data_IF_911601538033
#
_entry.id   IF_911601538033
#
_cell.length_a   1.000
_cell.length_b   1.000
_cell.length_c   1.000
_cell.angle_alpha   90.00
_cell.angle_beta   90.00
_cell.angle_gamma   90.00
#
_symmetry.space_group_name_H-M   'P 1'
#
loop_
_entity.id
_entity.type
_entity.pdbx_description
1 polymer ?
#
# COMPACT_ATOMS: atom_id res chain seq x y z
N UNK A 1 -15.27 5.07 19.84
CA UNK A 1 -16.22 4.68 20.32
C UNK A 1 -15.91 3.52 21.50
N UNK A 2 -16.59 3.98 22.70
CA UNK A 2 -16.19 2.82 23.70
C UNK A 2 -17.14 1.30 23.64
N UNK A 3 -16.51 0.10 23.59
CA UNK A 3 -17.58 -0.70 23.33
C UNK A 3 -17.51 -1.37 21.79
N UNK A 4 -16.28 -0.34 20.49
CA UNK A 4 -16.65 -0.97 19.45
C UNK A 4 -15.96 -2.64 19.24
N UNK A 5 -16.00 -3.02 18.23
CA UNK A 5 -14.80 -3.98 17.14
C UNK A 5 -13.08 -2.93 17.14
N UNK A 6 -12.41 -4.26 18.27
CA UNK A 6 -11.26 -3.34 17.32
C UNK A 6 -10.58 -4.03 16.34
N UNK A 7 -9.71 -3.03 16.10
CA UNK A 7 -8.78 -3.27 14.89
C UNK A 7 -8.14 -4.30 14.86
N UNK A 8 -8.08 -5.11 13.42
CA UNK A 8 -7.38 -6.19 13.54
C UNK A 8 -6.82 -6.26 12.20
N UNK A 9 -5.67 -6.56 11.87
CA UNK A 9 -5.20 -7.20 10.95
C UNK A 9 -4.70 -8.37 10.68
N UNK A 10 -5.01 -8.86 9.63
CA UNK A 10 -4.25 -10.06 9.16
C UNK A 10 -3.41 -9.65 8.53
N UNK A 11 -2.30 -10.18 8.77
CA UNK A 11 -0.74 -9.79 7.76
C UNK A 11 -0.54 -11.43 7.36
N UNK A 12 -0.39 -11.03 5.89
CA UNK A 12 -0.21 -11.15 4.41
C UNK A 12 1.08 -10.87 3.96
N UNK A 13 1.57 -11.82 3.12
CA UNK A 13 2.61 -11.36 2.12
C UNK A 13 2.34 -10.43 0.92
N UNK A 14 3.26 -9.65 0.28
CA UNK A 14 3.24 -8.65 -0.32
C UNK A 14 1.83 -9.00 -1.56
N UNK A 15 2.69 -10.36 -2.11
CA UNK A 15 2.01 -10.83 -3.26
C UNK A 15 0.71 -11.20 -3.41
N UNK A 16 0.34 -11.71 -1.97
CA UNK A 16 -1.04 -11.96 -1.82
C UNK A 16 -1.87 -10.98 -1.71
N UNK A 17 -1.65 -9.71 -1.28
CA UNK A 17 -2.15 -8.35 -1.07
C UNK A 17 -2.06 -7.80 -2.19
N UNK A 18 -1.20 -7.93 -3.38
CA UNK A 18 -1.32 -7.06 -4.73
C UNK A 18 -2.08 -8.55 -5.28
N UNK A 19 -2.28 -9.15 -5.34
CA UNK A 19 -3.26 -10.38 -6.12
C UNK A 19 -4.71 -10.08 -5.63
N UNK A 20 -5.15 -10.00 -4.32
CA UNK A 20 -6.57 -9.14 -4.12
C UNK A 20 -6.77 -8.07 -4.26
N UNK A 21 -5.50 -6.92 -3.84
CA UNK A 21 -6.11 -5.77 -4.83
C UNK A 21 -6.53 -5.46 -6.18
N UNK A 22 -5.67 -6.45 -6.93
CA UNK A 22 -5.99 -6.58 -8.05
C UNK A 22 -6.66 -7.33 -8.76
N UNK A 23 -7.37 -8.31 -8.20
CA UNK A 23 -8.66 -9.03 -8.20
C UNK A 23 -10.32 -8.03 -8.15
N UNK A 24 -9.86 -7.05 -7.03
CA UNK A 24 -11.02 -6.48 -6.42
C UNK A 24 -11.28 -5.63 -7.70
N UNK A 25 -9.91 -5.20 -7.81
CA UNK A 25 -10.37 -3.54 -9.48
C UNK A 25 -10.74 -4.57 -10.31
N UNK A 26 -10.21 -5.60 -10.83
CA UNK A 26 -10.47 -6.29 -11.77
C UNK A 26 -11.91 -6.99 -12.09
N UNK A 27 -13.17 -6.78 -10.36
CA UNK A 27 -14.10 -6.87 -10.56
C UNK A 27 -15.35 -5.87 -10.31
N UNK A 28 -14.77 -4.49 -10.60
CA UNK A 28 -14.74 -3.20 -10.57
C UNK A 28 -15.05 -2.37 -9.51
N UNK A 29 -14.23 -2.75 -7.97
CA UNK A 29 -14.61 -2.68 -6.93
C UNK A 29 -13.68 -1.37 -6.36
N UNK A 30 -13.33 -0.65 -5.74
CA UNK A 30 -12.02 0.28 -5.37
C UNK A 30 -11.50 -0.28 -4.27
N UNK A 31 -10.79 -0.04 -4.18
CA UNK A 31 -9.60 -0.53 -2.85
C UNK A 31 -9.36 0.63 -1.73
N UNK A 32 -9.72 0.28 -0.81
CA UNK A 32 -8.68 1.19 0.62
C UNK A 32 -7.50 0.68 0.75
N UNK A 33 -6.62 2.08 0.72
CA UNK A 33 -5.26 0.73 1.22
C UNK A 33 -4.49 2.34 2.57
N UNK A 34 -3.60 1.25 2.73
CA UNK A 34 -2.67 2.44 3.99
C UNK A 34 -1.16 2.42 3.64
N UNK A 35 -0.64 3.61 3.51
CA UNK A 35 0.90 3.64 2.82
C UNK A 35 1.35 4.90 3.65
N UNK A 36 2.98 4.65 3.02
CA UNK A 36 3.79 5.66 3.61
C UNK A 36 3.99 6.53 2.62
N UNK A 37 2.81 7.81 2.40
CA UNK A 37 3.34 8.57 0.97
C UNK A 37 4.30 9.36 0.95
N UNK A 38 5.01 9.76 1.88
CA UNK A 38 6.22 10.62 2.18
C UNK A 38 7.44 9.92 1.60
N UNK A 39 7.52 9.13 1.05
CA UNK A 39 8.52 8.41 -0.44
C UNK A 39 8.87 8.36 -1.50
N UNK A 40 9.69 8.81 -1.78
CA UNK A 40 9.85 8.75 -3.98
C UNK A 40 8.53 9.27 -4.44
N UNK A 41 8.43 10.44 -4.22
CA UNK A 41 7.14 10.77 -5.03
C UNK A 41 7.14 12.46 -5.66
N UNK A 42 6.68 12.18 -7.03
CA UNK A 42 7.24 13.46 -7.40
C UNK A 42 5.34 14.01 -7.59
N UNK A 43 5.32 14.93 -6.32
CA UNK A 43 3.53 15.22 -6.24
C UNK A 43 3.19 16.29 -7.39
N UNK A 44 3.48 17.13 -7.70
CA UNK A 44 3.30 17.37 -9.26
C UNK A 44 2.84 16.73 -10.45
N UNK A 45 3.49 15.66 -10.79
CA UNK A 45 3.09 14.85 -11.50
C UNK A 45 2.48 13.71 -11.40
N UNK A 46 1.85 13.52 -10.19
CA UNK A 46 1.18 12.63 -9.53
C UNK A 46 2.04 11.08 -9.76
N UNK A 47 3.34 11.27 -9.47
CA UNK A 47 3.97 9.66 -9.37
C UNK A 47 4.60 8.96 -7.88
N UNK A 48 4.60 7.57 -8.00
CA UNK A 48 4.86 7.35 -7.34
C UNK A 48 5.80 5.93 -8.09
N UNK A 49 7.41 6.00 -7.68
CA UNK A 49 8.15 5.11 -7.94
C UNK A 49 8.96 4.74 -7.28
N UNK A 50 9.25 3.73 -6.33
CA UNK A 50 10.39 2.99 -5.61
C UNK A 50 12.01 4.12 -6.25
N UNK A 51 12.03 3.83 -7.35
CA UNK A 51 13.44 4.65 -7.32
C UNK A 51 13.19 6.16 -8.44
N UNK A 52 12.11 7.00 -8.35
CA UNK A 52 11.99 7.70 -8.66
C UNK A 52 12.89 9.38 -8.47
N UNK A 53 13.53 8.83 -7.57
CA UNK A 53 14.90 9.71 -7.27
C UNK A 53 15.95 8.98 -6.83
N UNK A 54 17.01 9.19 -7.85
CA UNK A 54 18.22 8.60 -7.66
C UNK A 54 19.21 9.55 -6.65
N UNK A 55 19.03 9.05 -5.37
CA UNK A 55 19.55 9.69 -4.53
C UNK A 55 21.07 9.21 -4.02
N UNK A 56 20.52 7.67 -4.34
CA UNK A 56 22.26 7.02 -3.56
C UNK A 56 23.56 7.67 -4.28
N UNK A 57 23.04 8.11 -6.35
CA UNK A 57 23.95 8.69 -6.91
C UNK A 57 24.66 10.19 -6.45
N UNK A 58 23.56 10.98 -5.90
CA UNK A 58 23.41 11.99 -5.43
C UNK A 58 24.46 12.12 -4.60
N UNK A 59 24.17 11.35 -3.66
CA UNK A 59 24.90 11.54 -2.04
C UNK A 59 26.28 10.53 -1.59
N UNK A 60 27.01 9.74 -2.77
CA UNK A 60 27.73 9.05 -2.98
C UNK A 60 27.25 8.19 -1.48
N UNK A 61 25.92 7.40 -1.54
CA UNK A 61 25.91 6.23 -0.10
C UNK A 61 24.60 5.40 -0.24
N UNK A 62 24.60 4.07 -0.50
CA UNK A 62 23.65 3.31 -0.03
C UNK A 62 22.42 4.03 1.27
N UNK A 63 21.47 3.55 0.73
CA UNK A 63 19.94 3.06 1.47
C UNK A 63 19.75 1.94 2.01
N UNK A 64 20.33 0.94 2.80
CA UNK A 64 20.25 -0.43 2.48
C UNK A 64 19.23 -0.87 3.47
N UNK A 65 18.23 -0.11 4.18
CA UNK A 65 17.10 -0.83 5.19
C UNK A 65 15.98 -1.03 3.97
N UNK A 66 15.75 -2.27 4.53
CA UNK A 66 14.54 -3.47 3.77
C UNK A 66 13.90 -2.41 4.72
N UNK A 67 12.07 -2.98 4.19
CA UNK A 67 11.05 -2.78 4.58
C UNK A 67 10.54 -3.00 6.25
N UNK A 68 10.94 -4.20 6.76
CA UNK A 68 10.92 -4.17 8.36
C UNK A 68 11.59 -3.41 8.88
N UNK A 69 12.80 -3.00 8.48
CA UNK A 69 14.22 -2.72 9.37
C UNK A 69 13.44 -1.03 9.77
N UNK A 70 13.13 -0.33 7.97
CA UNK A 70 12.37 0.50 7.72
C UNK A 70 11.37 0.76 9.01
N UNK A 71 10.45 -0.07 9.08
CA UNK A 71 9.24 -0.34 10.30
C UNK A 71 9.68 -0.03 11.23
N UNK A 72 10.87 -1.11 11.80
CA UNK A 72 11.90 -1.27 13.34
C UNK A 72 12.00 -0.15 13.62
N UNK A 73 13.19 0.67 12.94
CA UNK A 73 13.66 1.67 13.25
C UNK A 73 13.02 3.28 13.06
N UNK A 74 11.97 3.21 12.83
CA UNK A 74 10.85 4.10 12.52
C UNK A 74 11.38 4.82 11.43
N UNK A 75 12.16 4.46 10.51
CA UNK A 75 12.43 5.16 9.35
C UNK A 75 10.93 5.51 8.06
N UNK A 76 9.90 4.54 8.33
CA UNK A 76 8.67 4.61 7.36
C UNK A 76 7.62 3.98 8.30
N UNK A 77 6.20 4.55 8.36
CA UNK A 77 4.97 3.73 8.57
C UNK A 77 3.95 4.26 7.77
N UNK A 78 2.69 3.55 8.25
CA UNK A 78 1.68 4.00 7.75
C UNK A 78 1.20 5.52 8.12
N UNK A 79 0.98 6.38 7.18
CA UNK A 79 1.28 7.78 7.56
C UNK A 79 -0.62 8.66 6.76
N UNK A 80 -0.71 7.73 5.78
CA UNK A 80 -2.11 8.37 4.80
C UNK A 80 -2.60 7.00 4.09
N UNK A 81 -3.78 7.31 3.96
CA UNK A 81 -4.76 6.44 3.11
C UNK A 81 -5.60 6.85 2.07
N UNK A 82 -5.65 5.86 1.18
CA UNK A 82 -5.99 6.81 -0.72
C UNK A 82 -6.80 5.38 -1.09
N UNK A 83 -7.34 5.51 -2.07
CA UNK A 83 -8.29 4.91 -3.32
C UNK A 83 -7.61 4.07 -4.49
N UNK A 84 -7.78 2.93 -4.04
CA UNK A 84 -7.17 2.34 -5.39
C UNK A 84 -8.29 2.25 -6.77
N UNK A 85 -8.61 2.51 -7.74
CA UNK A 85 -9.07 2.65 -8.87
C UNK A 85 -9.26 2.53 -10.32
N UNK A 86 -8.38 1.79 -10.34
CA UNK A 86 -7.42 0.87 -11.25
C UNK A 86 -6.09 0.66 -11.32
N UNK A 87 -5.87 -0.76 -12.27
CA UNK A 87 -4.68 -1.50 -11.92
C UNK A 87 -4.35 -1.59 -13.81
N UNK A 88 -3.13 -1.50 -14.53
CA UNK A 88 -2.42 -1.96 -15.35
C UNK A 88 -2.05 -3.12 -15.39
N UNK A 89 -2.34 -4.13 -15.94
CA UNK A 89 -1.98 -5.63 -16.20
C UNK A 89 -1.58 -5.58 -17.08
N UNK A 90 0.21 -6.45 -16.96
CA UNK A 90 0.39 -7.12 -18.15
C UNK A 90 0.80 -7.80 -18.15
N UNK A 91 0.70 -9.22 -18.36
CA UNK A 91 1.27 -10.57 -18.28
C UNK A 91 0.29 -11.54 -16.98
N UNK A 92 -0.50 -10.93 -16.71
CA UNK A 92 -1.29 -10.89 -15.57
C UNK A 92 -0.79 -10.65 -14.03
N UNK A 93 0.13 -9.78 -14.50
CA UNK A 93 0.74 -9.10 -13.27
C UNK A 93 0.75 -7.46 -13.32
N UNK A 94 0.45 -6.63 -11.69
CA UNK A 94 0.45 -5.58 -12.17
C UNK A 94 1.73 -4.32 -12.14
N UNK A 95 1.42 -3.86 -13.02
CA UNK A 95 2.43 -2.83 -13.55
C UNK A 95 2.27 -1.66 -12.76
N UNK A 96 1.32 -0.90 -12.89
CA UNK A 96 1.10 0.17 -12.33
C UNK A 96 -0.05 0.56 -11.65
N UNK A 97 -0.78 1.15 -10.49
CA UNK A 97 -1.71 1.46 -9.83
C UNK A 97 -2.06 2.50 -9.78
N UNK A 98 -3.62 2.73 -10.26
CA UNK A 98 -4.03 4.55 -10.35
C UNK A 98 -4.40 4.40 -9.33
N UNK A 99 -4.32 5.77 -8.36
CA UNK A 99 -4.52 6.37 -7.24
C UNK A 99 -5.42 7.24 -7.17
N UNK A 100 -6.50 7.59 -6.30
CA UNK A 100 -7.32 8.74 -6.00
C UNK A 100 -7.05 9.12 -4.68
N UNK A 101 -6.56 10.21 -4.46
CA UNK A 101 -6.02 10.98 -3.90
C UNK A 101 -7.00 12.23 -3.21
N UNK A 102 -6.87 12.54 -1.57
CA UNK A 102 -7.68 13.47 -1.48
C UNK A 102 -7.30 14.64 -1.27
N UNK A 103 -5.98 15.10 -1.72
CA UNK A 103 -5.58 16.51 -1.77
C UNK A 103 -5.66 17.65 -2.74
N UNK A 104 -7.20 17.60 -3.12
CA UNK A 104 -7.65 18.28 -3.99
C UNK A 104 -7.07 17.89 -5.64
N UNK A 105 -8.14 18.67 -6.59
CA UNK A 105 -8.07 18.65 -7.99
C UNK A 105 -6.78 18.97 -8.59
N UNK A 106 -6.16 20.19 -8.02
CA UNK A 106 -4.71 20.68 -8.18
C UNK A 106 -3.20 19.73 -8.23
N UNK A 107 -3.75 18.96 -7.08
CA UNK A 107 -2.73 17.65 -6.75
C UNK A 107 -3.04 16.65 -7.75
N UNK A 108 -1.34 16.72 -8.10
CA UNK A 108 -1.33 15.14 -9.39
C UNK A 108 -2.13 15.35 -10.25
N UNK A 109 -2.60 14.56 -11.10
CA UNK A 109 -3.58 14.65 -12.50
C UNK A 109 -4.94 15.11 -11.74
N UNK A 110 -5.92 15.82 -11.60
CA UNK A 110 -7.20 16.07 -10.99
C UNK A 110 -7.40 15.23 -10.09
N UNK A 111 -6.46 14.96 -8.74
CA UNK A 111 -6.77 14.38 -7.73
C UNK A 111 -6.12 12.92 -8.05
N UNK A 112 -5.87 12.23 -8.91
CA UNK A 112 -5.21 11.43 -9.40
C UNK A 112 -3.20 11.01 -9.12
N UNK A 113 -3.38 10.15 -8.74
CA UNK A 113 -1.95 9.42 -9.17
C UNK A 113 -1.51 8.27 -9.84
N UNK A 114 -0.39 8.09 -10.16
CA UNK A 114 -0.25 6.51 -10.81
C UNK A 114 1.17 6.10 -9.86
N UNK A 115 0.83 4.89 -9.12
CA UNK A 115 1.92 4.59 -8.45
C UNK A 115 2.65 3.11 -9.18
N UNK A 116 4.05 2.94 -9.46
CA UNK A 116 4.43 1.71 -9.93
C UNK A 116 4.37 0.80 -8.75
N UNK A 117 4.30 -0.54 -9.57
CA UNK A 117 4.15 -1.72 -8.97
C UNK A 117 5.26 -2.43 -7.81
N UNK A 118 6.70 -1.37 -8.08
CA UNK A 118 7.63 -1.39 -6.88
C UNK A 118 7.84 -0.37 -5.71
N UNK A 119 6.70 0.37 -5.95
CA UNK A 119 6.67 1.52 -4.75
C UNK A 119 5.74 0.48 -3.67
N UNK A 120 4.56 0.09 -4.22
CA UNK A 120 3.90 -0.96 -3.44
C UNK A 120 4.25 -1.67 -2.58
N UNK A 121 5.13 -2.36 -3.60
CA UNK A 121 5.84 -3.17 -2.54
C UNK A 121 6.89 -2.60 -1.42
N UNK A 122 7.80 -1.53 -1.63
CA UNK A 122 8.21 -1.11 -0.39
C UNK A 122 7.32 -0.08 0.57
N UNK A 123 6.08 0.30 0.41
CA UNK A 123 5.46 1.09 1.26
C UNK A 123 4.07 1.31 1.38
N UNK A 124 3.13 0.35 0.73
CA UNK A 124 2.40 -0.25 1.21
C UNK A 124 2.39 -0.85 2.30
N UNK A 125 1.14 -1.09 3.91
CA UNK A 125 1.12 -1.46 4.66
C UNK A 125 0.01 -2.68 4.59
N UNK A 126 -1.61 -1.60 4.48
CA UNK A 126 -2.29 -2.24 4.07
C UNK A 126 -3.53 -1.93 3.64
N UNK A 127 -4.65 -2.85 3.11
CA UNK A 127 -5.70 -2.54 1.99
C UNK A 127 -6.82 -2.89 2.98
N UNK A 128 -8.21 -2.91 2.71
CA UNK A 128 -9.50 -3.36 3.04
C UNK A 128 -10.05 -4.46 2.11
N UNK A 129 -9.79 -5.27 2.22
CA UNK A 129 -10.39 -6.09 1.28
C UNK A 129 -11.62 -7.45 1.83
N UNK A 130 -12.71 -7.20 0.87
CA UNK A 130 -13.73 -8.77 1.09
C UNK A 130 -12.79 -9.98 1.66
N UNK A 131 -13.24 -10.65 2.68
CA UNK A 131 -12.99 -11.91 3.19
C UNK A 131 -13.05 -12.87 1.70
N UNK A 132 -14.37 -12.92 1.59
CA UNK A 132 -14.16 -13.99 0.23
C UNK A 132 -12.94 -14.18 -0.63
N UNK A 133 -12.27 -12.94 -0.89
CA UNK A 133 -10.44 -13.18 -2.01
C UNK A 133 -10.04 -13.63 -0.95
N UNK A 134 -9.69 -14.31 0.36
CA UNK A 134 -8.95 -14.36 0.74
C UNK A 134 -9.08 -16.35 0.58
N UNK A 135 -7.62 -16.83 0.17
CA UNK A 135 -7.96 -18.26 0.55
C UNK A 135 -8.43 -19.16 1.84
N UNK A 136 -8.56 -20.11 1.87
CA UNK A 136 -9.56 -20.46 3.38
C UNK A 136 -8.74 -20.91 4.62
N UNK A 137 -7.27 -21.04 4.65
CA UNK A 137 -6.71 -20.55 5.21
C UNK A 137 -6.32 -19.41 6.04
N UNK A 138 -6.11 -18.47 4.98
CA UNK A 138 -6.38 -17.46 5.54
C UNK A 138 -7.58 -16.75 6.41
N UNK A 139 -8.65 -17.05 5.69
CA UNK A 139 -10.22 -16.73 6.35
C UNK A 139 -10.19 -17.61 7.75
N UNK A 140 -9.32 -18.74 7.99
CA UNK A 140 -9.69 -19.27 9.09
C UNK A 140 -9.11 -18.53 10.11
N UNK A 141 -7.30 -18.09 9.77
CA UNK A 141 -6.71 -17.17 10.81
C UNK A 141 -7.55 -15.91 10.69
N UNK A 142 -7.89 -15.31 10.55
CA UNK A 142 -9.30 -14.20 11.14
C UNK A 142 -9.79 -14.59 12.20
N UNK A 143 -10.40 -15.77 12.65
CA UNK A 143 -10.93 -16.26 13.73
C UNK A 143 -9.90 -16.74 15.12
N UNK A 144 -8.52 -16.52 14.62
CA UNK A 144 -7.72 -16.72 16.31
C UNK A 144 -7.59 -15.58 16.90
N UNK A 145 -6.71 -16.01 18.27
CA UNK A 145 -6.86 -14.91 18.95
C UNK A 145 -5.54 -13.94 18.38
N UNK A 146 -6.15 -12.35 18.02
CA UNK A 146 -5.14 -11.49 17.90
C UNK A 146 -4.08 -11.53 18.90
N UNK A 147 -2.54 -10.85 18.19
CA UNK A 147 -1.43 -10.51 18.30
C UNK A 147 -1.94 -9.50 19.09
N UNK A 148 -1.77 -8.52 20.17
CA UNK A 148 -1.58 -7.60 20.53
C UNK A 148 -0.16 -7.07 20.70
N UNK A 149 -0.30 -6.28 19.79
CA UNK A 149 0.76 -4.99 19.40
C UNK A 149 1.17 -3.94 20.80
N UNK A 150 2.19 -3.39 20.92
CA UNK A 150 2.07 -1.86 22.00
C UNK A 150 1.34 -0.24 21.45
N UNK A 151 0.70 0.22 21.59
CA UNK A 151 0.07 1.34 20.82
C UNK A 151 0.73 1.90 20.35
N UNK A 152 1.88 1.76 20.31
CA UNK A 152 3.22 3.43 19.65
C UNK A 152 3.46 2.27 18.16
#
# INVERSE_FOLDING_TARGET
MVGGEPVKYLNVDIATMKKIAMRTLLEGQPVWFGCDCSHQMARNLGLWDSRLFDYESVYDTEFALNKADRLIYHQSRMNHAMLFTGVDVVDGQPRRWRVENSWSDESGKKGFFIMDDSWFDEFMFEIAAHKSYLPEDLQKALALKPIVLPPW
#
